data_IF_447948558806
#
_entry.id   IF_447948558806
#
_cell.length_a   1.000
_cell.length_b   1.000
_cell.length_c   1.000
_cell.angle_alpha   90.00
_cell.angle_beta   90.00
_cell.angle_gamma   90.00
#
_symmetry.space_group_name_H-M   'P 1'
#
loop_
_entity.id
_entity.type
_entity.pdbx_description
1 polymer ?
#
# COMPACT_ATOMS: atom_id res chain seq x y z
N UNK A 1 16.72 -50.07 42.85
CA UNK A 1 18.29 -49.60 43.39
C UNK A 1 18.92 -50.10 41.88
N UNK A 2 19.65 -49.68 41.38
CA UNK A 2 20.48 -50.07 40.13
C UNK A 2 21.88 -48.73 40.14
N UNK A 3 22.69 -49.34 40.75
CA UNK A 3 24.01 -49.30 40.43
C UNK A 3 24.68 -47.90 39.34
N UNK A 4 25.88 -47.89 40.23
CA UNK A 4 27.07 -46.70 39.16
C UNK A 4 27.77 -47.56 39.29
N UNK A 5 28.41 -47.37 38.09
CA UNK A 5 30.18 -47.03 37.93
C UNK A 5 30.82 -47.73 36.29
N UNK A 6 31.51 -47.01 35.66
CA UNK A 6 32.35 -47.39 34.62
C UNK A 6 32.03 -48.26 33.28
N UNK A 7 32.22 -46.70 32.35
CA UNK A 7 33.23 -47.24 31.31
C UNK A 7 33.84 -46.29 30.41
N UNK A 8 34.79 -45.75 30.31
CA UNK A 8 35.81 -45.18 29.61
C UNK A 8 35.93 -45.22 28.42
N UNK A 9 36.15 -44.74 27.40
CA UNK A 9 37.01 -44.72 25.64
C UNK A 9 36.04 -45.52 24.79
N UNK A 10 35.91 -45.05 23.55
CA UNK A 10 35.80 -45.21 22.24
C UNK A 10 36.37 -43.76 21.86
N UNK A 11 37.00 -43.91 20.66
CA UNK A 11 37.58 -42.79 19.91
C UNK A 11 37.01 -42.96 18.84
N UNK A 12 37.09 -41.64 18.50
CA UNK A 12 37.08 -41.15 17.02
C UNK A 12 36.00 -41.35 16.00
N UNK A 13 35.42 -40.14 15.40
CA UNK A 13 35.33 -39.51 14.12
C UNK A 13 34.09 -38.58 14.04
N UNK A 14 34.29 -37.51 14.44
CA UNK A 14 34.05 -36.38 13.62
C UNK A 14 34.00 -36.10 12.22
N UNK A 15 33.08 -35.60 11.34
CA UNK A 15 33.48 -35.54 9.95
C UNK A 15 33.25 -33.42 9.97
N UNK A 16 35.01 -33.74 9.03
CA UNK A 16 35.15 -31.89 9.38
C UNK A 16 34.12 -31.64 8.37
N UNK A 17 33.73 -30.50 8.67
CA UNK A 17 32.73 -29.72 7.74
C UNK A 17 33.61 -29.30 6.40
N UNK A 18 33.28 -29.80 5.23
CA UNK A 18 33.03 -29.28 3.74
C UNK A 18 33.03 -28.34 3.55
N UNK A 19 34.34 -26.94 3.72
CA UNK A 19 33.92 -25.49 3.25
C UNK A 19 34.12 -25.78 1.20
N UNK A 20 33.65 -26.24 0.56
CA UNK A 20 33.35 -25.76 -0.97
C UNK A 20 32.32 -24.92 -1.23
N UNK A 21 32.78 -23.69 -1.38
CA UNK A 21 31.91 -22.51 -1.86
C UNK A 21 32.09 -22.85 -3.47
N UNK A 22 31.72 -23.88 -4.01
CA UNK A 22 31.51 -23.19 -5.26
C UNK A 22 30.03 -22.45 -5.49
N UNK A 23 30.95 -20.96 -6.38
CA UNK A 23 30.23 -20.21 -6.50
C UNK A 23 29.55 -20.48 -7.77
N UNK A 24 28.61 -20.88 -7.91
CA UNK A 24 28.05 -20.63 -9.20
C UNK A 24 27.43 -19.15 -9.38
N UNK A 25 27.37 -19.11 -11.21
CA UNK A 25 27.59 -17.64 -11.96
C UNK A 25 25.89 -17.38 -11.33
N UNK A 26 25.87 -15.88 -10.75
CA UNK A 26 24.81 -15.31 -10.63
C UNK A 26 24.03 -14.60 -11.51
N UNK A 27 24.57 -14.71 -12.44
CA UNK A 27 23.95 -13.71 -13.75
C UNK A 27 22.53 -14.73 -14.57
N UNK A 28 22.16 -16.16 -13.87
CA UNK A 28 20.62 -16.77 -14.26
C UNK A 28 19.34 -15.50 -13.35
N UNK A 29 19.74 -15.27 -12.34
CA UNK A 29 18.62 -14.40 -11.95
C UNK A 29 18.42 -13.18 -11.94
N UNK A 30 19.56 -12.39 -12.36
CA UNK A 30 19.02 -11.29 -12.85
C UNK A 30 18.38 -10.42 -14.26
N UNK A 31 18.69 -11.68 -15.26
CA UNK A 31 18.36 -11.77 -16.90
C UNK A 31 16.45 -12.13 -16.27
N UNK A 32 15.90 -13.18 -15.91
CA UNK A 32 15.11 -13.68 -15.35
C UNK A 32 13.93 -12.23 -14.63
N UNK A 33 14.49 -11.60 -13.38
CA UNK A 33 13.99 -11.27 -12.86
C UNK A 33 13.60 -9.48 -13.75
N UNK A 34 14.38 -9.18 -14.60
CA UNK A 34 14.49 -8.01 -15.41
C UNK A 34 13.18 -8.16 -16.39
N UNK A 35 13.23 -9.28 -17.24
CA UNK A 35 11.95 -9.96 -18.07
C UNK A 35 10.47 -9.61 -17.43
N UNK A 36 10.38 -10.37 -15.97
CA UNK A 36 9.50 -9.97 -15.08
C UNK A 36 9.10 -8.69 -14.85
N UNK A 37 9.93 -7.51 -14.45
CA UNK A 37 9.51 -6.08 -13.86
C UNK A 37 9.37 -5.67 -15.30
N UNK A 38 9.56 -5.68 -15.96
CA UNK A 38 9.26 -5.00 -17.78
C UNK A 38 8.08 -5.56 -18.38
N UNK A 39 7.49 -6.76 -17.79
CA UNK A 39 6.27 -7.06 -17.65
C UNK A 39 5.00 -6.92 -17.17
N UNK A 40 5.81 -6.90 -15.74
CA UNK A 40 4.84 -6.26 -14.24
C UNK A 40 4.81 -4.51 -14.70
N UNK A 41 5.22 -3.74 -15.14
CA UNK A 41 4.91 -2.79 -15.30
C UNK A 41 3.98 -2.56 -16.59
N UNK A 42 3.43 -3.63 -17.44
CA UNK A 42 2.44 -3.22 -18.66
C UNK A 42 1.50 -4.10 -18.39
N UNK A 43 1.32 -5.06 -17.25
CA UNK A 43 -0.05 -5.92 -17.15
C UNK A 43 -1.05 -4.92 -15.97
N UNK A 44 -2.19 -4.98 -16.73
CA UNK A 44 -3.21 -4.65 -16.25
C UNK A 44 -3.28 -4.81 -14.44
N UNK A 45 -3.63 -3.90 -13.87
CA UNK A 45 -3.44 -3.68 -12.48
C UNK A 45 -5.28 -4.10 -11.87
N UNK A 46 -5.57 -5.00 -10.95
CA UNK A 46 -6.84 -5.73 -10.76
C UNK A 46 -6.53 -5.56 -9.29
N UNK A 47 -5.46 -5.94 -8.76
CA UNK A 47 -5.25 -5.90 -7.24
C UNK A 47 -4.28 -5.31 -6.59
N UNK A 48 -4.19 -4.84 -5.13
CA UNK A 48 -3.38 -3.62 -4.73
C UNK A 48 -3.06 -4.51 -3.19
N UNK A 49 -1.87 -3.89 -2.68
CA UNK A 49 -1.04 -4.07 -1.64
C UNK A 49 -0.73 -2.84 -1.01
N UNK A 50 -1.05 -2.16 0.47
CA UNK A 50 -0.65 -0.65 0.75
C UNK A 50 0.57 -1.29 2.07
N UNK A 51 2.08 -1.22 1.91
CA UNK A 51 2.65 -1.29 3.30
C UNK A 51 3.12 -0.12 3.91
N UNK A 52 2.59 0.21 4.85
CA UNK A 52 2.82 1.04 5.75
C UNK A 52 4.14 0.71 6.60
N UNK A 53 5.64 1.76 6.45
CA UNK A 53 6.93 1.44 7.12
C UNK A 53 6.70 2.46 8.10
N UNK A 54 6.63 2.35 9.42
CA UNK A 54 7.02 3.13 10.15
C UNK A 54 6.29 2.68 12.13
N UNK A 55 7.80 2.72 13.11
CA UNK A 55 7.31 2.71 14.11
C UNK A 55 6.44 3.52 14.80
N UNK A 56 5.97 4.40 14.37
CA UNK A 56 5.01 5.42 15.02
C UNK A 56 3.74 5.04 14.99
N UNK A 57 3.09 4.28 13.79
CA UNK A 57 2.20 3.66 13.32
C UNK A 57 1.82 2.48 14.39
N UNK A 58 2.88 1.67 14.68
CA UNK A 58 2.68 0.55 15.31
C UNK A 58 2.62 0.80 16.45
N UNK A 59 3.30 1.91 17.68
CA UNK A 59 3.60 2.00 18.52
C UNK A 59 2.28 3.57 19.11
N UNK A 60 1.33 3.70 18.00
CA UNK A 60 -0.10 4.35 17.75
C UNK A 60 0.48 5.70 18.31
N UNK A 61 1.03 6.40 18.13
CA UNK A 61 1.76 7.84 17.99
C UNK A 61 0.88 8.82 16.88
N UNK A 62 1.29 7.75 15.91
CA UNK A 62 0.80 8.45 14.50
C UNK A 62 -0.64 7.29 14.10
N UNK A 63 -1.72 7.88 13.27
CA UNK A 63 -3.17 7.27 13.19
C UNK A 63 -2.50 7.14 11.75
N UNK A 64 -2.79 6.28 11.17
CA UNK A 64 -2.95 6.05 9.63
C UNK A 64 -3.77 6.08 9.14
N UNK A 65 -3.56 7.58 8.32
CA UNK A 65 -4.48 7.87 7.35
C UNK A 65 -4.47 7.74 5.61
N UNK A 66 -3.33 6.97 5.79
CA UNK A 66 -2.35 7.07 4.13
C UNK A 66 -3.23 5.65 3.76
N UNK A 67 -3.36 4.71 3.98
CA UNK A 67 -3.89 3.42 4.15
C UNK A 67 -5.79 3.41 3.64
N UNK A 68 -6.40 4.43 4.39
CA UNK A 68 -7.39 4.55 4.28
C UNK A 68 -7.81 5.77 2.92
N UNK A 69 -6.68 6.37 2.54
CA UNK A 69 -6.57 7.26 1.10
C UNK A 69 -6.48 6.36 0.60
N UNK A 70 -5.34 5.58 0.59
CA UNK A 70 -5.38 4.55 -0.54
C UNK A 70 -6.71 3.27 -1.03
N UNK A 71 -7.14 3.08 -0.16
CA UNK A 71 -8.36 2.23 -0.44
C UNK A 71 -9.30 3.13 -1.01
N UNK A 72 -9.47 3.86 -0.33
CA UNK A 72 -10.83 5.37 -1.18
C UNK A 72 -10.32 5.49 -2.47
N UNK A 73 -8.74 5.57 -3.01
CA UNK A 73 -8.22 5.87 -4.15
C UNK A 73 -8.11 4.30 -5.23
N UNK A 74 -8.25 3.24 -4.63
CA UNK A 74 -8.06 2.02 -5.24
C UNK A 74 -9.61 1.43 -5.44
N UNK A 75 -10.31 1.81 -4.46
CA UNK A 75 -12.53 1.94 -5.07
C UNK A 75 -12.73 2.60 -6.10
N UNK A 76 -12.10 3.81 -5.78
CA UNK A 76 -12.78 4.56 -7.45
C UNK A 76 -11.91 4.28 -8.56
N UNK A 77 -10.41 3.62 -8.40
CA UNK A 77 -10.14 2.98 -10.00
C UNK A 77 -10.58 1.90 -10.44
N UNK A 78 -12.09 1.42 -9.15
CA UNK A 78 -11.80 -0.73 -9.87
C UNK A 78 -11.08 -1.50 -9.17
N UNK A 79 -9.24 -0.75 -8.67
CA UNK A 79 -8.59 -1.60 -8.04
C UNK A 79 -9.12 -2.52 -6.32
N UNK A 80 -8.71 -3.75 -6.52
CA UNK A 80 -9.49 -4.28 -5.20
C UNK A 80 -7.90 -4.50 -4.22
N UNK A 81 -7.74 -3.48 -3.65
CA UNK A 81 -7.24 -3.39 -2.74
C UNK A 81 -7.43 -4.70 -1.79
N UNK A 82 -6.42 -5.58 -1.37
CA UNK A 82 -6.27 -6.98 -1.26
C UNK A 82 -5.56 -7.21 0.47
N UNK A 83 -4.78 -6.20 0.74
CA UNK A 83 -3.67 -6.32 2.01
C UNK A 83 -3.58 -4.74 2.16
N UNK A 84 -3.72 -4.40 3.42
CA UNK A 84 -2.90 -3.50 4.32
C UNK A 84 -1.92 -3.81 5.50
N UNK A 85 -0.82 -3.52 5.07
CA UNK A 85 0.37 -4.30 6.87
C UNK A 85 1.11 -3.38 6.92
N UNK A 86 1.26 -2.77 8.34
CA UNK A 86 2.21 -1.91 9.14
C UNK A 86 3.11 -2.74 9.66
N UNK A 87 4.49 -2.10 9.13
CA UNK A 87 5.08 -2.82 9.77
C UNK A 87 6.44 -2.05 10.53
N UNK A 88 7.30 -2.26 10.69
CA UNK A 88 8.61 -1.81 11.94
C UNK A 88 9.65 -1.63 10.80
N UNK A 89 10.49 -0.11 10.91
CA UNK A 89 11.35 0.01 10.57
C UNK A 89 12.54 -0.66 10.20
N UNK A 90 12.43 -1.68 10.42
CA UNK A 90 13.33 -2.84 10.68
C UNK A 90 13.43 -3.56 8.89
N UNK A 91 14.96 -3.76 8.18
CA UNK A 91 15.28 -4.14 6.73
C UNK A 91 14.65 -5.83 6.75
N UNK A 92 14.88 -6.22 7.50
CA UNK A 92 14.07 -7.63 7.29
C UNK A 92 12.79 -7.76 6.85
N UNK A 93 12.34 -7.19 7.75
CA UNK A 93 10.99 -6.85 7.64
C UNK A 93 10.15 -6.28 6.46
N UNK A 94 10.99 -5.30 5.96
CA UNK A 94 10.67 -4.15 4.50
C UNK A 94 10.67 -5.52 3.80
N UNK A 95 11.93 -6.31 3.52
CA UNK A 95 12.57 -7.17 2.57
C UNK A 95 11.32 -7.93 2.14
N UNK A 96 10.95 -8.99 3.83
CA UNK A 96 10.16 -10.08 3.29
C UNK A 96 8.80 -9.42 2.68
N UNK A 97 8.25 -8.36 3.56
CA UNK A 97 6.78 -7.54 3.21
C UNK A 97 6.86 -7.73 1.51
N UNK A 98 7.89 -6.83 0.90
CA UNK A 98 7.99 -6.16 -0.30
C UNK A 98 7.80 -7.11 -1.54
N UNK A 99 8.62 -8.35 -1.16
CA UNK A 99 8.77 -9.42 -1.64
C UNK A 99 7.53 -9.68 -2.14
N UNK A 100 6.78 -10.61 -0.86
CA UNK A 100 5.97 -11.34 -0.72
C UNK A 100 4.64 -9.92 -1.63
N UNK A 101 4.28 -9.00 -1.47
CA UNK A 101 3.66 -8.19 -1.80
C UNK A 101 3.74 -8.00 -3.29
N UNK A 102 4.66 -7.44 -4.07
CA UNK A 102 5.62 -7.57 -5.21
C UNK A 102 5.17 -8.94 -6.00
N UNK A 103 5.69 -9.90 -5.41
CA UNK A 103 4.96 -11.58 -5.91
C UNK A 103 3.28 -11.45 -5.96
N UNK A 104 2.43 -11.09 -5.08
CA UNK A 104 0.99 -11.26 -4.74
C UNK A 104 0.04 -10.27 -5.66
N UNK A 105 0.89 -9.18 -5.65
CA UNK A 105 -0.30 -7.96 -6.73
C UNK A 105 0.11 -7.36 -7.42
N UNK A 106 -0.79 -6.60 -8.36
CA UNK A 106 -0.13 -5.66 -9.42
C UNK A 106 0.40 -4.90 -9.05
N UNK A 107 -0.07 -3.92 -8.19
CA UNK A 107 0.42 -2.43 -7.94
C UNK A 107 0.57 -2.57 -5.94
N UNK A 108 1.45 -2.44 -5.40
CA UNK A 108 1.92 -2.64 -4.15
C UNK A 108 2.47 -0.76 -4.15
N UNK A 109 2.23 -0.69 -3.37
CA UNK A 109 2.80 1.14 -2.58
C UNK A 109 3.28 0.49 -1.29
N UNK A 110 4.64 1.57 -1.12
CA UNK A 110 5.19 1.61 -0.09
C UNK A 110 4.97 2.92 0.59
N UNK A 111 4.66 3.45 2.15
CA UNK A 111 4.71 4.90 2.37
C UNK A 111 5.35 4.69 4.00
N UNK A 112 6.39 5.80 3.78
CA UNK A 112 7.12 6.00 5.29
C UNK A 112 8.68 5.30 5.15
N UNK A 113 9.26 5.65 6.06
CA UNK A 113 11.04 5.53 5.97
C UNK A 113 11.47 6.25 4.78
N UNK A 114 11.24 7.76 4.47
CA UNK A 114 12.51 7.98 2.93
C UNK A 114 12.65 9.28 3.09
N UNK A 115 12.65 9.98 5.11
CA UNK A 115 12.96 10.68 5.13
C UNK A 115 14.80 10.72 5.22
N UNK A 116 15.19 12.18 5.91
CA UNK A 116 16.45 11.78 6.48
C UNK A 116 16.89 11.61 7.54
N UNK A 117 16.37 11.00 8.14
CA UNK A 117 16.91 10.22 9.64
C UNK A 117 17.59 8.92 9.32
N UNK A 118 17.90 8.21 10.62
CA UNK A 118 18.85 7.22 10.81
C UNK A 118 17.69 5.56 10.16
N UNK A 119 16.39 5.86 11.03
CA UNK A 119 15.34 4.88 10.55
C UNK A 119 14.68 5.21 9.11
N UNK A 120 14.88 6.35 8.94
CA UNK A 120 14.69 5.86 7.43
C UNK A 120 15.23 4.76 6.26
N UNK A 121 15.06 4.19 6.56
CA UNK A 121 15.65 2.84 5.83
C UNK A 121 14.64 1.95 4.67
N UNK A 122 13.93 2.88 4.18
CA UNK A 122 13.03 1.95 2.97
C UNK A 122 13.36 1.86 1.68
N UNK A 123 14.07 3.01 1.10
CA UNK A 123 14.76 2.60 -0.38
C UNK A 123 16.16 1.89 0.02
N UNK A 124 16.87 1.88 1.23
CA UNK A 124 18.22 0.46 0.99
C UNK A 124 17.71 -0.44 1.52
N UNK A 125 16.59 -0.56 1.99
CA UNK A 125 16.06 -2.02 2.28
C UNK A 125 15.48 -2.72 1.17
N UNK A 126 14.48 -1.82 0.46
CA UNK A 126 13.77 -2.05 -1.26
C UNK A 126 15.09 -2.12 -2.07
N UNK A 127 16.17 -1.82 -2.15
CA UNK A 127 17.18 -1.66 -3.06
C UNK A 127 18.01 -3.32 -3.00
N UNK A 128 18.25 -3.65 -1.43
CA UNK A 128 18.55 -4.94 -0.75
C UNK A 128 17.69 -6.04 -1.44
N UNK A 129 16.29 -5.49 -1.52
CA UNK A 129 15.44 -6.44 -1.36
C UNK A 129 15.24 -6.81 -2.91
N UNK A 130 15.61 -6.34 -4.43
CA UNK A 130 15.50 -6.26 -5.34
C UNK A 130 16.94 -6.56 -5.93
N UNK A 131 17.96 -6.01 -4.85
CA UNK A 131 19.50 -6.45 -6.06
C UNK A 131 20.16 -5.34 -6.70
N UNK A 132 19.59 -3.98 -6.22
CA UNK A 132 19.45 -2.47 -6.75
C UNK A 132 20.54 -2.20 -6.10
N UNK A 133 21.51 -1.17 -7.26
CA UNK A 133 22.68 -0.40 -6.41
C UNK A 133 21.47 0.65 -5.63
N UNK A 134 21.81 1.30 -4.86
CA UNK A 134 21.48 3.21 -4.87
C UNK A 134 22.27 3.84 -5.48
N UNK A 135 21.68 5.27 -6.15
CA UNK A 135 21.94 5.98 -7.03
C UNK A 135 21.20 7.37 -6.63
N UNK A 136 22.65 8.26 -6.41
CA UNK A 136 21.80 9.71 -6.06
C UNK A 136 21.54 9.92 -7.34
N UNK A 137 20.07 10.42 -7.77
CA UNK A 137 19.12 10.88 -8.85
C UNK A 137 19.37 12.03 -8.72
N UNK A 138 20.24 12.70 -9.78
CA UNK A 138 20.61 14.16 -10.30
C UNK A 138 19.43 14.64 -10.25
N UNK A 139 18.62 14.44 -11.31
CA UNK A 139 17.02 15.30 -11.46
C UNK A 139 16.44 15.87 -9.87
N UNK A 140 15.72 14.71 -9.33
CA UNK A 140 15.49 14.83 -7.92
C UNK A 140 16.40 15.90 -7.25
N UNK A 141 18.03 15.71 -7.45
CA UNK A 141 18.54 16.54 -6.13
C UNK A 141 18.92 17.89 -6.97
N UNK A 142 18.41 18.04 -8.10
CA UNK A 142 18.25 19.52 -8.78
C UNK A 142 16.47 20.22 -8.65
N UNK A 143 15.87 19.23 -8.43
CA UNK A 143 14.70 20.26 -8.16
C UNK A 143 14.60 20.19 -6.13
N UNK A 144 15.24 19.03 -5.94
CA UNK A 144 15.43 19.78 -4.07
C UNK A 144 16.10 20.97 -4.12
N UNK A 145 17.29 20.84 -4.31
CA UNK A 145 17.68 22.44 -4.25
C UNK A 145 17.10 23.83 -4.58
N UNK A 146 15.85 23.52 -5.87
CA UNK A 146 15.12 24.60 -5.97
C UNK A 146 14.08 24.59 -5.27
N UNK A 147 13.18 23.56 -4.88
CA UNK A 147 12.12 23.71 -4.09
C UNK A 147 12.16 23.55 -2.67
N UNK A 148 13.65 22.97 -2.09
CA UNK A 148 13.58 22.85 -0.61
C UNK A 148 13.64 24.68 -0.12
N UNK A 149 12.60 25.03 0.61
CA UNK A 149 12.87 26.22 1.43
C UNK A 149 13.54 26.21 2.43
N UNK A 150 14.62 27.08 2.80
CA UNK A 150 14.96 27.61 3.74
C UNK A 150 14.39 27.96 5.47
N UNK A 151 14.07 27.10 6.32
CA UNK A 151 12.59 27.15 7.73
C UNK A 151 13.85 28.79 8.42
N UNK A 152 12.36 29.29 8.69
CA UNK A 152 12.93 30.26 9.92
C UNK A 152 13.69 29.80 10.90
N UNK A 153 14.86 29.88 11.16
CA UNK A 153 15.90 29.63 12.34
C UNK A 153 17.00 28.65 12.08
N UNK A 154 16.83 28.19 10.72
CA UNK A 154 18.03 27.11 10.33
C UNK A 154 19.10 27.59 9.74
N UNK A 155 20.29 27.26 10.58
CA UNK A 155 21.42 27.53 10.12
C UNK A 155 21.69 27.26 8.73
N UNK A 156 22.38 28.25 8.08
CA UNK A 156 23.26 28.48 6.90
C UNK A 156 23.65 27.26 6.20
N UNK A 157 22.40 26.76 5.54
CA UNK A 157 22.82 25.70 4.76
C UNK A 157 23.63 25.27 3.24
N UNK A 158 24.61 25.14 3.11
CA UNK A 158 25.14 24.86 1.72
C UNK A 158 25.04 23.82 1.23
N UNK A 159 24.44 23.45 0.10
CA UNK A 159 24.98 22.27 -0.70
C UNK A 159 26.10 22.10 -1.01
N UNK A 160 27.27 23.47 -1.71
CA UNK A 160 28.74 23.14 -1.95
C UNK A 160 29.61 22.51 -0.62
N UNK A 161 28.55 22.42 0.37
CA UNK A 161 29.72 22.09 1.58
C UNK A 161 29.53 20.83 1.89
N UNK A 162 30.72 19.95 2.11
CA UNK A 162 30.03 18.28 2.78
C UNK A 162 29.74 18.52 4.57
N UNK A 163 28.32 18.14 5.02
CA UNK A 163 28.12 18.44 6.46
C UNK A 163 26.62 17.17 6.75
N UNK A 164 26.98 17.44 7.96
CA UNK A 164 25.75 16.09 8.19
C UNK A 164 24.16 16.46 7.42
N UNK A 165 23.94 17.46 7.91
CA UNK A 165 23.29 17.95 7.02
C UNK A 165 22.54 17.92 5.53
N UNK A 166 24.09 18.49 5.03
CA UNK A 166 23.64 17.80 3.45
C UNK A 166 23.62 16.44 3.00
N UNK A 167 24.21 15.46 3.83
CA UNK A 167 24.53 14.19 3.51
C UNK A 167 23.04 13.12 3.92
N UNK A 168 22.64 14.01 5.13
CA UNK A 168 21.14 13.45 5.47
C UNK A 168 19.73 13.90 4.28
N UNK A 169 20.24 15.27 3.56
CA UNK A 169 19.48 15.09 2.24
C UNK A 169 19.68 14.56 1.16
N UNK A 170 20.60 14.20 0.95
CA UNK A 170 21.39 13.22 -0.24
C UNK A 170 20.66 12.05 -0.30
N UNK A 171 20.58 10.98 1.17
CA UNK A 171 20.00 10.12 1.65
C UNK A 171 18.64 9.89 0.90
N UNK A 172 18.11 11.22 0.98
CA UNK A 172 16.36 10.90 0.14
C UNK A 172 16.44 11.09 -1.03
N UNK A 173 17.47 11.48 -2.15
CA UNK A 173 17.14 10.96 -3.54
C UNK A 173 18.46 9.91 -3.94
N UNK A 174 18.98 8.77 -3.04
CA UNK A 174 19.80 7.91 -2.98
C UNK A 174 18.76 7.00 -3.31
N UNK A 175 18.52 6.85 -4.60
CA UNK A 175 17.33 5.87 -4.91
C UNK A 175 17.48 4.57 -5.17
N UNK A 176 16.99 3.37 -5.06
CA UNK A 176 16.88 2.03 -5.86
C UNK A 176 16.69 2.12 -7.38
N UNK A 177 18.38 1.40 -7.95
CA UNK A 177 18.12 2.13 -9.59
C UNK A 177 18.80 1.11 -10.44
N UNK A 178 17.80 0.85 -11.41
CA UNK A 178 17.97 -0.80 -12.08
C UNK A 178 18.68 0.29 -13.51
N UNK A 179 19.67 0.45 -14.24
CA UNK A 179 20.12 1.29 -14.94
C UNK A 179 20.36 0.46 -16.37
N UNK A 180 19.29 -0.57 -16.59
CA UNK A 180 18.44 -1.20 -17.79
C UNK A 180 17.66 -0.63 -18.20
N UNK A 181 16.54 -0.04 -16.94
CA UNK A 181 14.99 0.43 -16.99
C UNK A 181 15.48 1.88 -17.93
N UNK A 182 14.29 2.40 -18.41
CA UNK A 182 14.18 4.03 -18.72
C UNK A 182 13.80 4.90 -17.14
N UNK A 183 14.42 5.91 -16.70
CA UNK A 183 14.34 6.66 -16.19
C UNK A 183 12.95 7.05 -15.49
N UNK A 184 11.90 7.37 -16.99
CA UNK A 184 10.74 7.70 -16.91
C UNK A 184 9.65 6.31 -16.56
N UNK A 185 10.55 4.98 -16.24
CA UNK A 185 9.47 3.95 -15.85
C UNK A 185 10.25 3.42 -14.15
N UNK A 186 10.87 4.28 -13.43
CA UNK A 186 11.28 3.87 -12.63
C UNK A 186 11.65 5.33 -11.37
N UNK A 187 11.37 5.99 -11.70
CA UNK A 187 11.41 7.56 -11.62
C UNK A 187 10.20 8.54 -11.96
N UNK A 188 8.69 8.81 -11.02
CA UNK A 188 7.89 9.29 -11.33
C UNK A 188 7.92 10.55 -10.80
N UNK A 189 8.12 11.71 -11.10
CA UNK A 189 7.77 13.05 -10.51
C UNK A 189 6.18 13.59 -10.64
N UNK A 190 5.27 12.55 -10.03
CA UNK A 190 3.76 13.38 -9.82
C UNK A 190 3.15 14.85 -9.79
N UNK A 191 4.18 15.51 -9.22
CA UNK A 191 3.81 16.91 -9.43
C UNK A 191 5.29 18.09 -9.33
N UNK A 192 5.07 18.61 -9.96
CA UNK A 192 5.90 19.69 -10.42
C UNK A 192 6.39 21.05 -9.45
N UNK A 193 5.73 20.62 -8.50
CA UNK A 193 5.78 21.65 -7.03
C UNK A 193 6.81 20.55 -6.25
N UNK A 194 6.90 19.14 -6.31
CA UNK A 194 7.33 18.54 -5.54
C UNK A 194 8.49 17.84 -5.83
N UNK A 195 9.64 18.32 -5.18
CA UNK A 195 11.21 17.28 -5.36
C UNK A 195 11.07 16.08 -4.95
N UNK A 196 10.07 15.56 -4.21
CA UNK A 196 10.08 14.27 -4.31
C UNK A 196 9.72 13.00 -5.02
N UNK A 197 9.95 11.91 -5.95
CA UNK A 197 9.52 11.14 -7.00
C UNK A 197 8.92 10.26 -6.23
N UNK A 198 7.91 9.66 -7.03
CA UNK A 198 7.89 7.97 -6.77
C UNK A 198 8.77 7.09 -7.40
N UNK A 199 9.31 6.33 -6.39
CA UNK A 199 10.47 5.57 -6.76
C UNK A 199 9.53 4.25 -7.18
N UNK A 200 9.97 3.35 -8.54
CA UNK A 200 9.28 2.01 -8.77
C UNK A 200 10.28 1.33 -8.80
N UNK A 201 9.57 0.14 -8.16
CA UNK A 201 10.78 -0.98 -8.01
C UNK A 201 9.78 -2.12 -9.11
N UNK A 202 11.32 -3.30 -8.90
CA UNK A 202 10.60 -4.67 -10.26
C UNK A 202 9.16 -4.01 -10.63
N UNK A 203 8.92 -3.23 -11.76
CA UNK A 203 7.63 -2.99 -12.17
C UNK A 203 6.58 -2.36 -11.32
N UNK A 204 6.13 -3.00 -9.85
CA UNK A 204 5.16 -3.15 -9.23
C UNK A 204 5.04 -2.06 -8.18
N UNK A 205 6.19 -2.08 -7.33
CA UNK A 205 6.41 -1.35 -6.02
C UNK A 205 6.56 0.21 -5.94
N UNK A 206 5.85 0.64 -5.73
CA UNK A 206 6.21 2.16 -5.74
C UNK A 206 5.83 2.89 -4.92
N UNK A 207 7.16 3.55 -4.17
CA UNK A 207 7.60 3.82 -3.04
C UNK A 207 6.81 5.28 -2.63
N UNK A 208 6.30 5.55 -1.61
CA UNK A 208 5.98 7.43 -1.71
C UNK A 208 6.64 7.61 0.27
N UNK A 209 6.62 8.64 0.61
CA UNK A 209 6.75 9.51 1.74
C UNK A 209 5.69 8.97 2.50
N UNK A 210 5.80 8.91 3.74
CA UNK A 210 4.66 8.93 5.12
C UNK A 210 4.13 10.44 5.45
N UNK A 211 4.56 11.36 4.84
CA UNK A 211 3.56 12.56 4.75
C UNK A 211 2.31 12.50 4.56
N UNK A 212 1.26 12.29 4.78
CA UNK A 212 0.07 12.24 4.71
C UNK A 212 -0.11 13.19 2.99
N UNK A 213 -0.06 14.36 3.23
CA UNK A 213 -0.26 15.46 2.16
C UNK A 213 0.53 15.12 0.84
N UNK A 214 1.99 14.82 1.29
CA UNK A 214 2.62 14.43 -0.07
C UNK A 214 2.03 12.91 -0.64
N UNK A 215 1.73 12.35 0.24
CA UNK A 215 1.30 10.87 -0.08
C UNK A 215 -0.15 10.91 -1.36
N UNK A 216 -1.09 11.63 -0.21
CA UNK A 216 -2.54 12.15 -1.57
C UNK A 216 -1.90 12.55 -2.67
N UNK A 217 -1.26 13.51 -2.73
CA UNK A 217 -0.94 14.58 -3.83
C UNK A 217 -0.72 13.87 -4.94
N UNK A 218 0.74 13.10 -4.81
CA UNK A 218 1.25 12.48 -4.96
C UNK A 218 0.72 10.80 -5.96
N UNK A 219 -0.36 10.36 -5.18
CA UNK A 219 -1.16 9.38 -5.66
C UNK A 219 -2.02 9.64 -6.62
N UNK A 220 -2.53 10.71 -6.55
CA UNK A 220 -3.10 12.01 -7.73
C UNK A 220 -2.33 12.15 -8.79
N UNK A 221 -1.69 12.79 -8.48
CA UNK A 221 -0.63 13.09 -9.91
C UNK A 221 0.03 11.79 -10.58
N UNK A 222 -0.36 10.16 -9.40
CA UNK A 222 -0.33 9.01 -10.31
C UNK A 222 -1.11 8.36 -11.74
N UNK A 223 -2.10 9.05 -11.22
CA UNK A 223 -3.32 8.54 -11.87
C UNK A 223 -3.77 8.39 -13.20
N UNK A 224 -2.86 9.28 -13.92
CA UNK A 224 -2.72 9.55 -15.48
C UNK A 224 -2.42 8.15 -15.95
N UNK A 225 -0.92 7.66 -15.08
CA UNK A 225 -0.36 6.88 -15.61
C UNK A 225 -1.06 5.20 -15.46
N UNK A 226 -2.15 5.16 -14.20
CA UNK A 226 -2.77 4.20 -13.98
C UNK A 226 -3.61 3.95 -14.80
N UNK A 227 -4.61 5.06 -15.36
CA UNK A 227 -5.79 4.81 -16.54
C UNK A 227 -5.19 3.67 -17.57
N UNK A 228 -4.31 3.75 -17.99
CA UNK A 228 -4.29 2.86 -19.17
C UNK A 228 -3.88 1.33 -19.03
N UNK A 229 -3.85 0.92 -17.74
CA UNK A 229 -3.92 -0.32 -17.24
C UNK A 229 -5.11 -0.66 -16.34
N UNK A 230 -5.81 -0.12 -16.12
CA UNK A 230 -7.29 -0.28 -15.19
C UNK A 230 -8.18 -1.09 -16.08
N UNK A 231 -8.70 -2.27 -15.72
CA UNK A 231 -9.40 -3.58 -16.40
C UNK A 231 -10.53 -2.69 -17.23
N UNK A 232 -11.01 -1.40 -16.39
CA UNK A 232 -12.22 -0.40 -16.62
C UNK A 232 -11.64 1.04 -16.68
N UNK A 233 -11.33 1.27 -18.31
CA UNK A 233 -10.41 1.78 -18.71
C UNK A 233 -11.17 3.80 -18.52
N UNK A 234 -13.10 3.66 -19.31
CA UNK A 234 -13.96 4.54 -19.02
C UNK A 234 -14.12 4.83 -17.55
N UNK A 235 -13.16 4.38 -16.18
CA UNK A 235 -12.76 4.65 -15.37
C UNK A 235 -14.19 4.93 -14.48
N UNK A 236 -15.25 4.28 -14.54
CA UNK A 236 -16.75 4.14 -13.87
C UNK A 236 -16.41 3.18 -12.66
N UNK A 237 -15.87 2.40 -12.54
CA UNK A 237 -14.84 2.13 -10.78
C UNK A 237 -15.96 1.62 -10.25
N UNK A 238 -15.91 1.09 -9.15
CA UNK A 238 -16.75 0.75 -8.03
C UNK A 238 -18.15 1.23 -7.73
N UNK A 239 -19.13 1.30 -8.11
CA UNK A 239 -20.39 1.93 -7.16
C UNK A 239 -20.79 1.53 -6.30
N UNK A 240 -20.89 2.73 -5.40
CA UNK A 240 -21.14 2.30 -4.00
C UNK A 240 -23.01 2.84 -3.75
N UNK A 241 -23.78 1.82 -3.59
CA UNK A 241 -25.49 2.46 -3.32
C UNK A 241 -25.48 2.47 -1.64
N UNK A 242 -26.41 2.84 -0.77
CA UNK A 242 -26.18 2.99 0.54
C UNK A 242 -27.85 3.30 0.43
N UNK A 243 -28.12 2.58 1.82
CA UNK A 243 -29.55 2.30 2.17
C UNK A 243 -29.55 2.48 3.76
N UNK A 244 -30.70 3.55 3.85
CA UNK A 244 -30.66 3.80 5.63
C UNK A 244 -32.19 3.15 5.89
N UNK A 245 -32.24 1.91 6.82
CA UNK A 245 -32.96 1.69 7.66
C UNK A 245 -33.59 1.52 8.82
N UNK A 246 -34.69 1.75 9.47
CA UNK A 246 -35.11 1.97 10.86
C UNK A 246 -34.80 0.63 11.28
N UNK A 247 -34.65 -1.05 10.45
CA UNK A 247 -34.72 -1.94 10.77
C UNK A 247 -33.31 -2.42 11.78
N UNK A 248 -33.11 -3.43 12.95
CA UNK A 248 -32.22 -3.74 13.42
C UNK A 248 -31.31 -4.92 12.67
N UNK A 249 -29.85 -5.16 12.45
CA UNK A 249 -28.97 -5.80 11.59
C UNK A 249 -29.77 -7.31 12.01
N UNK A 250 -30.26 -8.27 12.70
CA UNK A 250 -30.89 -9.22 13.13
C UNK A 250 -31.90 -9.48 12.19
N UNK A 251 -32.71 -7.97 12.10
CA UNK A 251 -34.12 -8.54 11.31
C UNK A 251 -33.82 -8.12 9.39
N UNK A 252 -33.20 -7.67 9.57
CA UNK A 252 -32.40 -7.78 7.92
C UNK A 252 -31.89 -8.73 7.50
N UNK A 253 -31.06 -9.37 8.75
CA UNK A 253 -29.92 -10.54 7.96
C UNK A 253 -30.40 -11.77 7.08
N UNK A 254 -31.32 -11.73 7.41
CA UNK A 254 -32.40 -12.97 6.41
C UNK A 254 -32.02 -12.66 5.00
N UNK A 255 -33.03 -11.17 4.90
CA UNK A 255 -33.17 -10.74 3.37
C UNK A 255 -31.73 -10.68 2.89
N UNK A 256 -31.03 -9.79 3.86
CA UNK A 256 -29.01 -9.52 3.02
C UNK A 256 -28.43 -10.96 2.63
N UNK A 257 -28.74 -11.49 3.63
CA UNK A 257 -28.46 -13.54 2.99
C UNK A 257 -29.01 -13.95 1.58
N UNK A 258 -30.22 -13.51 1.39
CA UNK A 258 -30.65 -13.85 0.02
C UNK A 258 -30.18 -12.80 -1.16
N UNK A 259 -30.22 -12.02 -1.00
CA UNK A 259 -29.39 -10.72 -1.57
C UNK A 259 -27.87 -10.90 -1.84
N UNK A 260 -27.45 -11.46 -0.89
CA UNK A 260 -25.79 -11.38 -1.14
C UNK A 260 -25.90 -12.88 -2.16
N UNK A 261 -26.61 -13.52 -1.94
CA UNK A 261 -26.81 -14.86 -2.72
C UNK A 261 -27.16 -14.61 -4.43
N UNK A 262 -27.98 -13.85 -4.40
CA UNK A 262 -28.47 -13.28 -5.83
C UNK A 262 -27.38 -12.33 -6.70
N UNK A 263 -26.98 -11.68 -5.76
CA UNK A 263 -25.95 -10.83 -6.36
C UNK A 263 -25.18 -10.96 -6.21
N UNK A 264 -24.38 -12.24 -5.85
CA UNK A 264 -22.50 -12.74 -5.67
C UNK A 264 -22.01 -13.00 -7.82
N UNK A 265 -23.36 -13.78 -8.10
CA UNK A 265 -22.74 -14.01 -9.50
C UNK A 265 -22.11 -12.64 -10.59
N UNK A 266 -22.98 -11.56 -10.12
CA UNK A 266 -22.77 -10.21 -10.86
C UNK A 266 -21.62 -9.58 -10.38
N UNK A 267 -20.77 -9.92 -9.35
CA UNK A 267 -19.51 -9.79 -8.17
C UNK A 267 -20.27 -8.29 -7.72
N UNK A 268 -21.60 -8.38 -7.24
CA UNK A 268 -22.14 -7.01 -6.29
C UNK A 268 -22.11 -8.09 -4.79
N UNK A 269 -21.46 -6.86 -3.38
CA UNK A 269 -20.85 -7.48 -2.71
C UNK A 269 -22.60 -6.54 -1.77
N UNK A 270 -23.24 -7.48 -0.80
CA UNK A 270 -24.19 -6.99 0.26
C UNK A 270 -23.14 -6.65 1.78
N UNK A 271 -23.43 -5.34 2.07
CA UNK A 271 -22.78 -4.97 4.02
C UNK A 271 -24.25 -4.41 4.32
N UNK A 272 -23.99 -5.09 5.67
CA UNK A 272 -24.63 -4.18 6.93
C UNK A 272 -23.64 -3.57 7.71
N UNK A 273 -23.46 -2.15 8.07
CA UNK A 273 -23.49 -1.29 9.18
C UNK A 273 -23.77 -0.53 10.27
N UNK A 274 -23.87 -2.01 11.66
CA UNK A 274 -24.58 -0.96 12.41
C UNK A 274 -24.11 0.34 12.86
N UNK A 275 -24.89 0.75 13.23
CA UNK A 275 -24.24 2.81 13.96
C UNK A 275 -24.53 2.91 15.26
N UNK A 276 -23.57 2.59 16.39
CA UNK A 276 -23.88 2.69 17.69
C UNK A 276 -24.38 3.55 17.82
N UNK A 277 -25.43 4.10 18.70
CA UNK A 277 -26.01 5.39 19.56
C UNK A 277 -26.87 5.93 18.36
N UNK A 278 -26.96 4.89 17.37
CA UNK A 278 -27.85 5.50 16.36
C UNK A 278 -29.11 4.88 15.90
N UNK A 279 -30.41 5.36 15.39
CA UNK A 279 -31.18 5.38 15.24
C UNK A 279 -31.76 4.57 14.15
N UNK A 280 -30.64 4.69 12.76
CA UNK A 280 -30.67 3.50 11.46
C UNK A 280 -29.48 3.20 11.54
N UNK A 281 -29.61 1.76 10.34
CA UNK A 281 -28.61 1.11 10.17
C UNK A 281 -28.41 2.08 8.52
N UNK A 282 -27.22 1.56 8.06
CA UNK A 282 -26.81 1.38 6.90
C UNK A 282 -26.73 -0.21 6.32
N UNK A 283 -27.33 -0.24 4.97
CA UNK A 283 -27.03 -1.40 4.44
C UNK A 283 -26.54 -0.63 2.60
N UNK A 284 -25.41 -1.72 2.50
CA UNK A 284 -24.53 -1.35 1.33
C UNK A 284 -24.71 -2.29 0.31
N UNK A 285 -25.01 -1.80 -1.45
CA UNK A 285 -24.36 -2.25 -2.06
C UNK A 285 -23.08 -1.68 -3.27
N UNK A 286 -22.14 -2.67 -3.44
CA UNK A 286 -20.99 -2.44 -3.91
C UNK A 286 -20.83 -3.20 -4.91
N UNK A 287 -20.63 -3.06 -6.51
CA UNK A 287 -20.32 -3.72 -7.26
C UNK A 287 -20.01 -2.98 -8.70
N UNK A 288 -19.65 -3.13 -10.11
CA UNK A 288 -19.45 -2.63 -11.19
C UNK A 288 -20.33 -1.91 -12.11
N UNK A 289 -21.46 -2.93 -11.67
CA UNK A 289 -22.42 -3.00 -12.66
C UNK A 289 -23.73 -1.94 -12.15
N UNK A 290 -23.71 -0.59 -12.46
CA UNK A 290 -24.37 -0.08 -12.32
C UNK A 290 -26.22 -0.08 -12.11
N UNK A 291 -25.81 -0.60 -13.59
CA UNK A 291 -27.36 -0.86 -14.20
C UNK A 291 -28.12 -2.03 -13.49
N UNK A 292 -27.23 -3.22 -13.56
CA UNK A 292 -27.79 -4.33 -12.57
C UNK A 292 -27.88 -3.99 -11.09
N UNK A 293 -27.07 -2.61 -10.45
CA UNK A 293 -27.78 -2.45 -9.12
C UNK A 293 -28.78 -1.72 -9.34
N UNK A 294 -29.13 -0.87 -9.93
CA UNK A 294 -30.18 0.05 -9.79
C UNK A 294 -31.62 -0.99 -10.21
N UNK A 295 -31.21 -2.08 -10.68
CA UNK A 295 -32.74 -2.75 -10.30
C UNK A 295 -32.95 -3.59 -9.12
N UNK A 296 -31.78 -3.77 -8.55
CA UNK A 296 -32.11 -4.05 -6.84
C UNK A 296 -32.70 -3.00 -6.03
N UNK A 297 -32.77 -1.70 -6.80
CA UNK A 297 -33.10 -1.09 -5.52
C UNK A 297 -34.36 -0.86 -4.52
N UNK A 298 -35.54 -0.78 -5.58
CA UNK A 298 -36.98 -1.13 -5.20
C UNK A 298 -37.23 -2.54 -4.33
N UNK A 299 -36.57 -3.26 -4.45
CA UNK A 299 -36.04 -4.90 -4.20
C UNK A 299 -35.60 -4.60 -2.86
N UNK A 300 -34.47 -3.87 -2.55
CA UNK A 300 -33.77 -3.21 -1.58
C UNK A 300 -34.37 -2.15 -0.38
N UNK A 301 -35.27 -1.30 -0.74
CA UNK A 301 -35.73 -0.42 -0.22
C UNK A 301 -36.83 -1.25 0.85
N UNK A 302 -37.75 -2.27 -0.23
CA UNK A 302 -38.56 -2.52 0.54
C UNK A 302 -38.23 -3.72 2.01
N UNK A 303 -37.35 -4.39 1.25
CA UNK A 303 -37.04 -5.62 2.21
C UNK A 303 -36.55 -5.05 3.57
N UNK A 304 -35.31 -4.07 3.31
CA UNK A 304 -34.82 -2.82 4.46
C UNK A 304 -35.84 -2.32 5.09
N UNK A 305 -37.43 -1.97 4.65
CA UNK A 305 -38.18 -1.07 4.78
C UNK A 305 -37.45 0.41 5.02
N UNK A 306 -36.79 0.71 4.19
CA UNK A 306 -35.48 2.21 4.29
C UNK A 306 -35.88 2.42 2.62
N UNK A 307 -34.85 3.61 2.60
CA UNK A 307 -34.94 4.37 1.15
C UNK A 307 -33.12 4.31 1.13
N UNK A 308 -32.96 4.83 -0.11
CA UNK A 308 -32.02 5.44 -1.12
C UNK A 308 -31.26 6.33 0.05
N UNK A 309 -30.29 6.62 0.30
CA UNK A 309 -28.99 7.70 0.41
C UNK A 309 -27.82 8.32 -0.18
N UNK A 310 -27.53 9.02 0.34
CA UNK A 310 -26.84 9.94 -0.40
C UNK A 310 -25.26 10.01 0.14
N UNK A 311 -25.37 9.81 1.55
CA UNK A 311 -24.48 9.73 2.45
C UNK A 311 -25.37 9.11 3.63
N UNK A 312 -24.14 8.47 4.25
CA UNK A 312 -24.11 8.02 5.37
C UNK A 312 -24.84 8.71 7.10
N UNK A 313 -25.92 8.62 7.40
CA UNK A 313 -26.65 9.71 8.54
C UNK A 313 -27.41 10.41 7.70
N UNK A 314 -27.86 10.31 6.48
CA UNK A 314 -29.01 11.06 6.00
C UNK A 314 -30.24 11.22 6.57
N UNK A 315 -30.68 10.38 7.12
CA UNK A 315 -32.22 10.25 7.85
C UNK A 315 -31.25 10.15 9.27
N UNK A 316 -30.51 10.33 9.98
CA UNK A 316 -30.72 10.45 11.37
C UNK A 316 -31.48 11.86 12.16
N UNK A 317 -32.25 11.66 13.20
CA UNK A 317 -32.48 12.70 13.39
C UNK A 317 -31.14 13.65 14.47
N UNK A 318 -31.65 14.81 13.79
CA UNK A 318 -30.63 15.99 15.11
C UNK A 318 -30.87 15.71 16.68
N UNK A 319 -29.82 14.79 17.20
CA UNK A 319 -30.25 14.03 18.50
C UNK A 319 -30.42 12.62 18.51
N UNK A 320 -29.72 12.29 17.57
CA UNK A 320 -29.96 10.57 17.80
C UNK A 320 -28.95 10.26 18.58
N UNK A 321 -27.83 10.91 19.23
CA UNK A 321 -26.79 10.87 19.87
C UNK A 321 -27.21 10.44 20.89
N UNK A 322 -27.82 9.29 21.29
CA UNK A 322 -28.02 9.07 22.60
C UNK A 322 -26.73 8.17 23.15
N UNK A 323 -26.04 8.64 24.10
CA UNK A 323 -25.36 8.10 25.18
C UNK A 323 -23.66 8.48 24.41
N UNK A 324 -23.47 9.66 24.74
CA UNK A 324 -22.02 9.70 25.30
C UNK A 324 -21.87 9.86 27.03
#
# INVERSE_FOLDING_TARGET
MFSRVNQFARHLSRPLPNYLHSAAPRNGFAATSRAMAAEKSKRMINTAACLIIGDEVLGGKTVDTNSAWFAKYCFSLGISLKRVEVIADDESEIIEAVRRMSKNYDFVITTGGIGPTHDDITYQSIARAFDLPLVLHEVALEKMKKLSKTRPGQESFSWDVDSPARRAKLRMIELPYDKNLPDEDQVIFASDDLWVPINVVNGNVHIFPGIPRLFEKMLDGLKPRLIPRLSDPDGKGVCRMLFSTPLPESEVAGFLTELSAKTEPKGVKVGSYPRWGKSRNTVTLVGRDQAFMETLVAEVEAGVKGRRVTVEGEDDSDGSDKDA
#
